data_IF_297361720854
#
_entry.id   IF_297361720854
#
_cell.length_a   1.000
_cell.length_b   1.000
_cell.length_c   1.000
_cell.angle_alpha   90.00
_cell.angle_beta   90.00
_cell.angle_gamma   90.00
#
_symmetry.space_group_name_H-M   'P 1'
#
loop_
_entity.id
_entity.type
_entity.pdbx_description
1 polymer ?
#
# COMPACT_ATOMS: atom_id res chain seq x y z
N UNK A 1 -13.93 10.92 -13.52
CA UNK A 1 -13.25 11.82 -12.94
C UNK A 1 -12.84 11.41 -11.37
N UNK A 2 -11.33 11.28 -11.51
CA UNK A 2 -11.18 10.47 -9.96
C UNK A 2 -11.30 11.85 -8.83
N UNK A 3 -12.32 10.84 -8.15
CA UNK A 3 -13.16 11.31 -6.61
C UNK A 3 -12.49 12.30 -5.88
N UNK A 4 -12.22 13.25 -6.07
CA UNK A 4 -11.43 14.48 -5.01
C UNK A 4 -12.13 14.34 -3.59
N UNK A 5 -11.90 13.35 -2.70
CA UNK A 5 -12.27 14.11 -1.24
C UNK A 5 -11.67 15.29 -0.89
N UNK A 6 -12.48 16.37 -0.95
CA UNK A 6 -11.95 17.45 0.20
C UNK A 6 -11.57 17.87 1.26
N UNK A 7 -12.05 16.72 1.74
CA UNK A 7 -11.75 16.38 3.31
C UNK A 7 -10.32 16.10 3.54
N UNK A 8 -9.85 14.98 2.72
CA UNK A 8 -9.10 14.18 2.92
C UNK A 8 -7.81 14.48 2.20
N UNK A 9 -7.95 15.15 1.13
CA UNK A 9 -6.95 16.66 0.67
C UNK A 9 -6.23 17.84 1.38
N UNK A 10 -7.55 18.02 1.97
CA UNK A 10 -7.40 19.42 2.67
C UNK A 10 -6.61 18.78 3.56
N UNK A 11 -6.76 17.47 4.35
CA UNK A 11 -6.06 17.34 5.76
C UNK A 11 -4.48 16.26 5.35
N UNK A 12 -3.89 15.96 4.41
CA UNK A 12 -2.86 15.84 3.64
C UNK A 12 -2.37 17.30 3.39
N UNK A 13 -2.51 18.24 2.74
CA UNK A 13 -1.94 19.27 2.86
C UNK A 13 -1.86 20.13 3.87
N UNK A 14 -2.88 19.95 4.96
CA UNK A 14 -2.69 20.33 6.42
C UNK A 14 -1.25 19.92 7.04
N UNK A 15 -0.89 18.73 6.51
CA UNK A 15 1.00 18.27 7.01
C UNK A 15 2.40 18.70 6.52
N UNK A 16 1.89 19.50 5.44
CA UNK A 16 2.60 20.29 4.34
C UNK A 16 3.90 21.33 5.47
N UNK A 17 5.02 21.57 5.39
CA UNK A 17 5.43 21.63 6.50
C UNK A 17 6.50 23.07 5.07
N UNK A 18 7.38 23.78 4.90
CA UNK A 18 7.98 24.34 3.98
C UNK A 18 9.40 23.33 3.43
N UNK A 19 9.87 23.10 4.96
CA UNK A 19 11.03 21.46 5.10
C UNK A 19 10.34 20.43 4.30
N UNK A 20 9.22 19.91 3.86
CA UNK A 20 8.59 18.99 3.50
C UNK A 20 8.13 19.74 2.11
N UNK A 21 7.70 20.37 1.39
CA UNK A 21 7.86 20.79 0.19
C UNK A 21 8.76 21.48 -0.49
N UNK A 22 9.98 21.48 -0.03
CA UNK A 22 11.57 21.86 -0.51
C UNK A 22 12.32 20.38 -0.77
N UNK A 23 11.62 19.61 0.33
CA UNK A 23 11.81 18.12 -0.03
C UNK A 23 11.63 17.47 -1.49
N UNK A 24 10.32 17.67 -1.48
CA UNK A 24 9.20 17.16 -2.14
C UNK A 24 9.67 17.52 -4.11
N UNK A 25 10.50 18.95 -4.02
CA UNK A 25 10.84 19.87 -5.11
C UNK A 25 11.88 19.21 -5.29
N UNK A 26 13.26 18.86 -4.52
CA UNK A 26 13.96 18.37 -4.60
C UNK A 26 14.21 16.39 -5.90
N UNK A 27 13.27 16.09 -4.91
CA UNK A 27 13.10 14.61 -5.56
C UNK A 27 12.05 14.81 -6.82
N UNK A 28 12.08 15.70 -6.86
CA UNK A 28 11.18 15.69 -8.24
C UNK A 28 11.49 16.11 -9.22
N UNK A 29 12.42 17.18 -9.20
CA UNK A 29 13.37 17.99 -10.06
C UNK A 29 14.75 16.96 -10.10
N UNK A 30 15.55 16.04 -9.61
CA UNK A 30 16.03 15.06 -9.70
C UNK A 30 15.44 13.74 -10.62
N UNK A 31 14.55 13.12 -10.36
CA UNK A 31 13.77 12.34 -11.29
C UNK A 31 13.25 12.83 -12.27
N UNK A 32 12.75 13.98 -12.53
CA UNK A 32 12.63 14.63 -14.02
C UNK A 32 14.45 14.83 -15.14
N UNK A 33 15.48 15.48 -13.96
CA UNK A 33 16.68 15.54 -14.25
C UNK A 33 16.75 13.77 -15.06
N UNK A 34 17.40 12.98 -14.12
CA UNK A 34 16.90 11.60 -14.57
C UNK A 34 16.74 10.74 -15.67
N UNK A 35 15.15 11.71 -15.96
CA UNK A 35 14.55 10.65 -17.52
C UNK A 35 14.87 11.32 -18.67
N UNK A 36 15.49 12.93 -18.22
CA UNK A 36 16.02 13.57 -19.63
C UNK A 36 17.17 13.20 -19.92
N UNK A 37 18.17 12.79 -18.76
CA UNK A 37 19.85 12.62 -18.79
C UNK A 37 20.29 11.10 -19.19
N UNK A 38 19.07 10.15 -18.74
CA UNK A 38 19.59 8.76 -18.28
C UNK A 38 20.46 8.69 -17.38
N UNK A 39 20.88 9.25 -16.37
CA UNK A 39 21.63 9.04 -15.32
C UNK A 39 20.80 9.21 -14.22
N UNK A 40 20.96 8.26 -13.18
CA UNK A 40 20.13 8.47 -11.61
C UNK A 40 21.02 9.91 -10.80
N UNK A 41 19.83 10.62 -10.57
CA UNK A 41 20.27 11.79 -9.41
C UNK A 41 19.71 11.18 -8.44
N UNK A 42 19.61 12.07 -7.15
CA UNK A 42 19.01 11.75 -6.00
C UNK A 42 19.20 13.32 -5.05
N UNK A 43 18.17 13.84 -5.00
CA UNK A 43 18.60 15.37 -4.57
C UNK A 43 17.80 15.00 -2.86
N UNK A 44 16.99 14.60 -2.66
CA UNK A 44 15.84 14.80 -1.72
C UNK A 44 15.34 13.33 -0.72
N UNK A 45 15.04 13.15 0.22
CA UNK A 45 14.79 11.93 0.84
C UNK A 45 13.25 11.71 0.25
N UNK A 46 12.85 10.37 1.05
CA UNK A 46 11.56 9.67 0.46
C UNK A 46 10.37 10.88 1.04
N UNK A 47 9.42 10.58 0.47
CA UNK A 47 8.47 11.74 0.56
C UNK A 47 7.42 11.22 1.12
N UNK A 48 7.21 9.47 0.79
CA UNK A 48 6.26 8.75 1.71
C UNK A 48 7.18 7.20 1.60
N UNK A 49 7.17 6.79 2.71
CA UNK A 49 7.62 5.30 3.52
C UNK A 49 6.20 4.42 3.76
N UNK A 50 6.22 2.93 3.49
CA UNK A 50 5.59 1.90 3.76
C UNK A 50 6.53 1.24 4.87
N UNK A 51 6.12 1.11 6.29
CA UNK A 51 6.46 0.12 7.18
C UNK A 51 5.45 -1.18 6.95
N UNK A 52 6.18 -1.91 7.40
CA UNK A 52 5.72 -3.39 7.31
C UNK A 52 5.48 -3.81 8.86
N UNK A 53 4.10 -3.38 9.50
CA UNK A 53 3.65 -3.72 10.95
C UNK A 53 4.14 -5.10 11.40
N UNK A 54 3.32 -6.52 10.50
CA UNK A 54 4.21 -7.74 10.56
C UNK A 54 3.97 -8.64 9.82
N UNK A 55 4.78 -9.67 9.21
CA UNK A 55 4.30 -10.78 8.40
C UNK A 55 3.17 -11.23 8.41
N UNK A 56 2.36 -11.40 9.87
CA UNK A 56 1.53 -12.79 10.11
C UNK A 56 -0.41 -11.72 9.43
N UNK A 57 -0.96 -12.62 9.14
CA UNK A 57 -2.46 -12.34 8.54
C UNK A 57 -3.26 -13.36 9.22
N UNK A 58 -4.71 -13.36 9.73
CA UNK A 58 -5.34 -14.43 9.83
C UNK A 58 -6.06 -14.89 7.92
N UNK A 59 -5.51 -14.37 7.35
CA UNK A 59 -6.55 -15.13 5.44
C UNK A 59 -4.94 -15.76 4.92
N UNK A 60 -6.07 -15.99 3.88
CA UNK A 60 -5.61 -17.11 3.04
C UNK A 60 -5.57 -16.45 1.88
N UNK A 61 -5.34 -15.50 1.65
CA UNK A 61 -5.43 -14.82 -0.13
C UNK A 61 -4.30 -15.95 -0.82
N UNK A 62 -5.17 -15.94 -1.83
CA UNK A 62 -3.80 -16.79 -3.12
C UNK A 62 -3.21 -15.82 -4.20
N UNK A 63 -3.00 -14.71 -3.74
CA UNK A 63 -1.67 -14.07 -4.67
C UNK A 63 -1.28 -13.31 -3.27
N UNK A 64 -1.35 -13.50 -1.78
CA UNK A 64 -0.67 -13.17 -1.45
C UNK A 64 0.57 -13.75 -0.24
N UNK A 65 2.06 -13.53 -0.53
CA UNK A 65 2.66 -14.34 0.78
C UNK A 65 2.55 -14.37 2.05
N UNK A 66 1.56 -13.82 2.82
CA UNK A 66 1.54 -13.69 4.01
C UNK A 66 0.24 -14.85 4.07
N UNK A 67 -0.90 -14.92 3.26
CA UNK A 67 -1.65 -15.55 3.00
C UNK A 67 -1.25 -16.98 2.52
N UNK A 68 -0.64 -17.06 1.67
CA UNK A 68 0.20 -18.55 1.07
C UNK A 68 1.16 -19.09 1.84
N UNK A 69 1.72 -18.29 3.27
CA UNK A 69 2.56 -18.39 4.08
C UNK A 69 4.08 -19.02 3.31
N UNK A 70 4.22 -18.49 2.32
CA UNK A 70 5.52 -18.68 1.73
C UNK A 70 6.43 -17.29 1.24
N UNK A 71 7.25 -17.15 2.84
CA UNK A 71 8.12 -16.22 2.70
C UNK A 71 9.67 -16.60 2.55
N UNK A 72 10.39 -16.36 1.80
CA UNK A 72 11.88 -17.44 1.77
C UNK A 72 12.80 -16.52 3.32
N UNK A 73 12.19 -14.75 3.52
CA UNK A 73 12.69 -14.04 4.78
C UNK A 73 12.12 -14.78 6.23
N UNK A 74 12.84 -14.21 7.02
CA UNK A 74 12.16 -14.28 8.61
C UNK A 74 10.80 -13.27 8.56
N UNK A 75 9.74 -14.05 9.51
CA UNK A 75 8.68 -13.59 10.09
C UNK A 75 8.93 -13.22 11.29
N UNK A 76 8.02 -11.77 11.20
CA UNK A 76 7.77 -11.40 12.65
C UNK A 76 7.12 -9.63 12.69
N UNK A 77 7.33 -9.39 13.63
CA UNK A 77 6.28 -8.17 14.24
C UNK A 77 7.25 -7.04 14.09
N UNK A 78 7.19 -5.60 13.43
CA UNK A 78 8.15 -4.29 14.05
C UNK A 78 8.07 -3.91 15.53
N UNK A 79 8.93 -3.50 15.70
CA UNK A 79 9.21 -2.80 17.52
C UNK A 79 8.77 -1.69 17.28
N UNK A 80 7.98 -1.12 17.87
CA UNK A 80 7.91 0.35 18.37
C UNK A 80 9.27 1.50 19.33
N UNK A 81 10.16 0.84 19.40
CA UNK A 81 11.13 1.08 19.93
C UNK A 81 12.02 1.43 18.84
N UNK A 82 12.14 0.39 17.36
CA UNK A 82 13.04 0.78 16.40
C UNK A 82 12.23 1.85 15.84
N UNK A 83 10.85 1.71 15.44
CA UNK A 83 9.86 2.19 14.29
C UNK A 83 10.12 4.13 15.16
N UNK A 84 10.27 3.99 16.36
CA UNK A 84 10.03 5.41 16.83
C UNK A 84 12.18 6.21 16.15
N UNK A 85 12.47 5.36 16.95
CA UNK A 85 14.24 5.94 16.13
C UNK A 85 14.12 6.24 14.74
N UNK A 86 13.64 5.35 13.95
CA UNK A 86 13.87 5.53 12.52
C UNK A 86 12.80 6.71 12.12
N UNK A 87 11.44 6.92 12.75
CA UNK A 87 10.90 7.50 12.58
C UNK A 87 11.20 8.97 12.65
N UNK A 88 12.19 9.33 14.10
CA UNK A 88 12.78 10.40 14.45
C UNK A 88 14.17 11.06 13.68
N UNK A 89 14.43 9.90 12.42
CA UNK A 89 15.84 10.55 11.97
C UNK A 89 15.08 11.31 10.59
N UNK A 90 14.24 10.73 10.37
CA UNK A 90 13.15 11.23 8.96
C UNK A 90 12.09 11.73 8.63
N UNK A 91 11.45 11.78 10.37
CA UNK A 91 9.88 13.26 10.12
C UNK A 91 10.03 14.10 9.57
N UNK A 92 11.17 14.96 9.18
CA UNK A 92 11.01 16.39 9.26
C UNK A 92 11.07 16.34 7.67
N UNK A 93 10.97 15.61 6.67
CA UNK A 93 11.06 15.38 4.96
C UNK A 93 9.93 14.39 4.79
N UNK A 94 9.19 13.61 5.72
CA UNK A 94 8.39 12.81 5.25
C UNK A 94 6.76 13.25 5.48
N UNK A 95 6.16 13.20 4.57
CA UNK A 95 4.81 13.56 4.32
C UNK A 95 4.04 12.39 4.71
N UNK A 96 4.38 11.36 3.88
CA UNK A 96 2.99 10.17 4.15
C UNK A 96 3.14 9.06 4.89
N UNK A 97 3.12 8.59 5.58
CA UNK A 97 3.62 6.91 6.25
C UNK A 97 2.23 5.81 5.52
N UNK A 98 3.06 5.17 5.24
CA UNK A 98 2.10 4.06 5.31
C UNK A 98 2.26 2.71 6.11
N UNK A 99 1.53 2.13 6.64
CA UNK A 99 1.37 0.78 7.69
C UNK A 99 0.38 -0.35 7.37
N UNK A 100 1.02 -0.53 5.97
CA UNK A 100 0.88 -2.06 5.30
C UNK A 100 2.23 -2.57 4.25
N UNK A 101 2.70 -3.35 4.37
CA UNK A 101 3.04 -4.16 3.03
C UNK A 101 2.93 -5.51 3.23
N UNK A 102 3.01 -7.04 3.87
CA UNK A 102 2.37 -7.99 4.11
C UNK A 102 1.87 -7.71 5.46
N UNK A 103 1.33 -8.96 5.56
CA UNK A 103 0.54 -9.13 6.80
C UNK A 103 -1.27 -8.38 7.58
N UNK A 104 -1.39 -8.52 8.79
CA UNK A 104 -2.38 -7.57 8.78
C UNK A 104 -2.09 -6.63 9.79
N UNK A 105 -1.77 -5.67 9.86
CA UNK A 105 -1.28 -4.45 10.91
C UNK A 105 -2.24 -4.51 12.36
N UNK A 106 -3.56 -4.93 12.50
CA UNK A 106 -4.32 -4.58 13.77
C UNK A 106 -4.04 -5.94 14.30
N UNK A 107 -2.89 -7.28 13.65
CA UNK A 107 -2.29 -8.06 14.70
C UNK A 107 -1.21 -7.29 15.39
N UNK A 108 -0.38 -6.50 15.05
CA UNK A 108 0.91 -5.93 16.02
C UNK A 108 0.38 -5.22 16.88
N UNK A 109 0.42 -5.46 18.45
CA UNK A 109 -0.29 -4.64 19.81
C UNK A 109 0.25 -3.47 19.61
N UNK A 110 1.77 -3.51 19.13
CA UNK A 110 1.96 -1.77 18.74
C UNK A 110 1.59 -0.82 18.34
N UNK A 111 0.61 -1.20 16.87
CA UNK A 111 0.35 -0.70 15.37
C UNK A 111 -0.27 0.79 16.05
N UNK A 112 -1.26 0.69 16.84
CA UNK A 112 -1.71 2.10 17.30
C UNK A 112 -1.05 3.06 17.68
N UNK A 113 -0.25 2.73 18.59
CA UNK A 113 0.86 3.63 19.66
C UNK A 113 1.46 3.94 18.32
N UNK A 114 2.24 3.45 17.38
CA UNK A 114 3.19 3.68 16.03
C UNK A 114 2.60 4.75 15.61
N UNK A 115 0.87 4.32 15.17
CA UNK A 115 0.27 5.54 14.31
C UNK A 115 0.40 6.67 15.01
N UNK A 116 -0.09 6.81 16.15
CA UNK A 116 -0.12 8.24 17.06
C UNK A 116 1.07 8.77 17.17
N UNK A 117 2.40 7.99 17.34
CA UNK A 117 3.27 8.53 17.22
C UNK A 117 3.93 9.28 15.79
N UNK A 118 3.24 8.98 14.91
CA UNK A 118 3.47 9.23 13.56
C UNK A 118 2.65 10.73 13.47
N UNK A 119 1.30 10.22 13.79
CA UNK A 119 0.57 11.68 13.82
C UNK A 119 0.88 12.91 14.24
N UNK A 120 1.67 12.15 15.58
CA UNK A 120 2.14 13.67 16.66
C UNK A 120 3.13 14.48 16.08
N UNK A 121 4.11 13.58 15.24
CA UNK A 121 5.20 14.04 14.53
C UNK A 121 4.36 15.09 12.95
N UNK A 122 2.83 14.87 13.13
CA UNK A 122 2.65 16.24 11.87
C UNK A 122 3.01 14.95 10.24
N UNK A 123 3.18 13.80 10.69
CA UNK A 123 2.78 12.85 9.24
C UNK A 123 1.37 12.55 9.07
N UNK A 124 1.24 12.07 7.65
CA UNK A 124 -0.22 11.88 7.26
C UNK A 124 -0.01 10.02 7.05
N UNK A 125 -0.48 9.72 7.98
CA UNK A 125 -0.85 8.14 8.22
C UNK A 125 -1.84 7.27 7.17
N UNK A 126 -1.65 6.35 6.94
CA UNK A 126 -2.08 5.48 6.44
C UNK A 126 -1.97 4.01 6.41
N UNK A 127 -3.58 3.01 6.45
CA UNK A 127 -2.99 1.69 6.91
C UNK A 127 -4.27 0.72 6.08
N UNK A 128 -3.85 -0.27 5.57
CA UNK A 128 -5.01 -1.42 5.25
C UNK A 128 -5.28 -2.74 5.97
N UNK A 129 -6.62 -2.73 6.03
CA UNK A 129 -6.85 -4.02 6.64
C UNK A 129 -7.80 -4.99 6.02
N UNK A 130 -7.78 -6.06 6.54
CA UNK A 130 -9.15 -6.70 6.28
C UNK A 130 -10.14 -7.00 7.29
N UNK A 131 -10.26 -5.73 8.38
CA UNK A 131 -11.09 -5.36 9.29
C UNK A 131 -11.39 -6.39 10.11
N UNK A 132 -11.15 -7.83 10.19
CA UNK A 132 -11.90 -9.05 11.32
C UNK A 132 -11.62 -8.39 13.10
N UNK A 133 -10.31 -7.21 12.89
CA UNK A 133 -9.71 -7.19 14.22
C UNK A 133 -10.72 -5.57 14.62
N UNK A 134 -11.37 -4.86 13.92
CA UNK A 134 -11.95 -3.88 14.02
C UNK A 134 -12.79 -3.61 15.06
N UNK A 135 -12.76 -4.53 16.45
CA UNK A 135 -14.11 -4.42 17.20
C UNK A 135 -14.01 -3.45 17.84
N UNK A 136 -14.89 -3.29 18.64
CA UNK A 136 -15.23 -1.82 19.20
C UNK A 136 -14.92 -0.97 19.77
N UNK A 137 -13.73 -2.01 20.88
CA UNK A 137 -12.64 -0.95 21.52
C UNK A 137 -11.55 -0.65 20.06
N UNK A 138 -10.70 -1.36 19.33
CA UNK A 138 -9.88 -1.01 18.42
C UNK A 138 -10.23 -0.47 17.44
N UNK A 139 -11.79 -0.32 17.64
CA UNK A 139 -12.52 1.23 16.04
C UNK A 139 -12.21 2.43 16.78
N UNK A 140 -12.61 2.68 18.14
CA UNK A 140 -12.27 3.83 18.92
C UNK A 140 -10.85 3.83 19.27
N UNK A 141 -10.59 3.14 19.53
CA UNK A 141 -8.72 3.66 19.46
C UNK A 141 -8.33 4.15 18.15
N UNK A 142 -8.59 3.12 17.37
CA UNK A 142 -8.26 4.29 15.51
C UNK A 142 -8.38 5.08 15.66
N UNK A 143 -9.75 5.38 15.94
CA UNK A 143 -10.15 6.80 15.83
C UNK A 143 -9.33 8.03 16.61
N UNK A 144 -8.96 7.73 17.38
CA UNK A 144 -8.44 7.87 18.66
C UNK A 144 -6.61 7.94 18.29
N UNK A 145 -6.32 7.38 17.84
CA UNK A 145 -5.04 7.40 17.56
C UNK A 145 -4.36 8.56 16.55
N UNK A 146 -5.20 8.99 15.61
CA UNK A 146 -5.40 10.25 15.24
C UNK A 146 -4.67 9.90 13.29
N UNK A 147 -5.35 8.11 13.39
CA UNK A 147 -4.77 8.07 11.35
C UNK A 147 -5.88 8.86 10.98
N UNK A 148 -5.18 9.12 9.36
CA UNK A 148 -5.42 9.57 8.73
C UNK A 148 -6.29 9.02 7.21
N UNK A 149 -5.81 7.86 7.27
CA UNK A 149 -6.64 6.85 6.43
C UNK A 149 -6.42 5.51 6.70
N UNK A 150 -7.76 4.90 5.90
CA UNK A 150 -8.06 3.81 6.91
C UNK A 150 -8.71 3.24 5.52
N UNK A 151 -8.31 1.85 4.75
CA UNK A 151 -8.12 1.23 3.57
C UNK A 151 -9.07 0.12 4.47
N UNK A 152 -10.22 -0.26 4.48
CA UNK A 152 -10.85 -1.67 4.58
C UNK A 152 -10.52 -2.44 2.92
N UNK A 153 -10.32 -3.73 3.34
CA UNK A 153 -10.32 -4.76 1.71
C UNK A 153 -11.28 -5.30 2.21
N UNK A 154 -12.29 -5.17 1.27
CA UNK A 154 -13.62 -6.02 0.97
C UNK A 154 -13.87 -6.81 -0.48
N UNK A 155 -13.49 -7.81 -0.57
CA UNK A 155 -13.58 -8.43 -2.27
C UNK A 155 -14.98 -9.07 -2.55
N UNK A 156 -16.11 -8.81 -2.06
CA UNK A 156 -17.06 -9.62 -1.89
C UNK A 156 -18.37 -8.77 -1.21
N UNK A 157 -19.54 -8.79 -1.53
CA UNK A 157 -20.84 -8.58 -0.74
C UNK A 157 -21.48 -9.48 -0.48
N UNK A 158 -21.52 -10.56 -0.95
CA UNK A 158 -22.17 -12.00 -0.26
C UNK A 158 -20.64 -12.88 0.24
N UNK A 159 -20.96 -13.51 1.60
CA UNK A 159 -20.07 -14.81 2.13
C UNK A 159 -19.27 -15.81 1.09
N UNK A 160 -20.12 -16.53 0.21
CA UNK A 160 -19.61 -16.78 -0.97
C UNK A 160 -19.11 -16.25 -1.54
N UNK A 161 -18.77 -15.23 -2.26
CA UNK A 161 -18.33 -14.66 -3.45
C UNK A 161 -16.95 -13.78 -2.30
N UNK A 162 -16.91 -13.49 -1.64
CA UNK A 162 -16.05 -12.59 -0.80
C UNK A 162 -15.16 -14.15 -0.32
N UNK A 163 -15.31 -15.48 0.35
CA UNK A 163 -14.44 -16.41 0.60
C UNK A 163 -13.60 -16.79 -0.59
N UNK A 164 -14.06 -16.31 -1.75
CA UNK A 164 -13.32 -17.34 -3.03
C UNK A 164 -11.84 -16.65 -3.11
N UNK A 165 -11.78 -15.34 -2.72
CA UNK A 165 -10.54 -14.26 -2.76
C UNK A 165 -9.68 -14.32 -1.38
N UNK A 166 -10.67 -13.78 -0.21
CA UNK A 166 -10.28 -13.66 0.93
C UNK A 166 -10.59 -15.06 2.22
N UNK A 167 -10.01 -16.14 1.59
CA UNK A 167 -9.82 -17.82 1.82
C UNK A 167 -9.89 -17.54 3.57
N UNK A 168 -11.11 -17.91 4.51
CA UNK A 168 -10.50 -17.55 5.55
C UNK A 168 -11.24 -16.83 6.48
N UNK A 169 -11.57 -15.78 5.90
CA UNK A 169 -12.29 -14.41 5.79
C UNK A 169 -14.07 -14.34 6.17
N UNK A 170 -14.54 -13.82 7.29
CA UNK A 170 -16.05 -13.70 7.19
C UNK A 170 -16.39 -12.43 7.03
N UNK A 171 -17.34 -12.21 5.70
CA UNK A 171 -17.86 -11.13 5.59
C UNK A 171 -18.68 -10.37 7.13
N UNK A 172 -19.18 -10.77 7.64
CA UNK A 172 -20.04 -10.30 8.59
C UNK A 172 -18.92 -9.77 9.68
N UNK A 173 -18.01 -9.83 9.89
CA UNK A 173 -17.03 -9.37 10.61
C UNK A 173 -16.47 -7.84 10.32
N UNK A 174 -16.19 -8.10 8.60
CA UNK A 174 -15.35 -6.64 8.35
C UNK A 174 -16.99 -5.99 8.07
N UNK A 175 -17.89 -6.28 7.74
CA UNK A 175 -19.14 -5.31 7.88
C UNK A 175 -19.42 -4.66 9.21
N UNK A 176 -19.02 -5.12 10.53
CA UNK A 176 -19.47 -5.24 11.71
C UNK A 176 -17.82 -3.95 12.18
N UNK A 177 -16.71 -4.18 11.49
CA UNK A 177 -15.64 -3.45 11.91
C UNK A 177 -15.75 -2.17 11.14
N UNK A 178 -16.83 -2.11 9.97
CA UNK A 178 -16.75 -1.26 9.02
C UNK A 178 -17.68 0.34 9.22
N UNK A 179 -18.60 -0.53 9.91
CA UNK A 179 -19.45 -0.04 11.26
C UNK A 179 -19.72 0.77 12.57
N UNK A 180 -18.58 0.07 12.82
CA UNK A 180 -17.70 0.13 14.30
C UNK A 180 -16.95 1.80 13.88
N UNK A 181 -15.74 1.47 13.09
CA UNK A 181 -15.20 2.69 12.35
C UNK A 181 -16.28 4.09 11.93
N UNK A 182 -17.15 3.25 11.42
CA UNK A 182 -18.18 4.83 11.28
C UNK A 182 -18.64 5.64 12.27
N UNK A 183 -19.11 4.92 12.98
CA UNK A 183 -19.79 4.60 14.31
C UNK A 183 -19.35 5.50 15.67
N UNK A 184 -17.65 5.22 15.28
CA UNK A 184 -17.06 5.75 16.30
C UNK A 184 -16.34 7.13 16.06
N UNK A 185 -16.03 7.46 14.57
CA UNK A 185 -15.85 8.56 13.92
C UNK A 185 -17.15 9.25 13.93
N UNK A 186 -18.41 9.17 13.90
CA UNK A 186 -19.54 10.09 14.28
C UNK A 186 -19.56 10.38 15.65
N UNK A 187 -19.19 9.56 17.00
CA UNK A 187 -19.54 9.85 18.34
C UNK A 187 -18.41 10.39 18.69
N UNK A 188 -17.26 10.60 18.26
CA UNK A 188 -16.16 11.07 18.48
C UNK A 188 -15.86 12.69 17.97
N UNK A 189 -16.49 12.59 17.00
CA UNK A 189 -16.89 14.30 15.57
C UNK A 189 -15.39 14.16 15.35
N UNK A 190 -14.68 13.51 14.87
CA UNK A 190 -13.56 13.25 14.20
C UNK A 190 -13.83 13.20 12.76
N UNK A 191 -13.16 14.27 11.75
CA UNK A 191 -12.99 14.15 10.70
C UNK A 191 -11.90 13.20 10.00
N UNK A 192 -11.35 12.08 10.57
CA UNK A 192 -10.00 11.13 10.85
C UNK A 192 -10.51 10.18 11.30
N UNK A 193 -10.41 8.39 10.70
CA UNK A 193 -9.58 8.45 9.83
C UNK A 193 -10.83 9.06 8.43
N UNK A 194 -10.12 8.86 6.61
CA UNK A 194 -10.62 9.00 5.90
C UNK A 194 -11.06 7.59 5.66
N UNK A 195 -12.32 6.37 5.52
CA UNK A 195 -12.77 5.04 5.48
C UNK A 195 -13.00 5.08 4.06
N UNK A 196 -12.36 4.40 3.06
CA UNK A 196 -12.77 3.46 2.11
C UNK A 196 -13.05 1.85 1.83
N UNK A 197 -13.95 1.66 1.25
CA UNK A 197 -13.44 0.08 1.03
C UNK A 197 -12.81 0.14 -0.41
N UNK A 198 -11.78 -0.86 -0.04
CA UNK A 198 -10.56 -0.94 -1.11
C UNK A 198 -11.21 -2.81 -2.03
N UNK A 199 -11.94 -2.36 -3.49
CA UNK A 199 -12.46 -3.69 -3.80
C UNK A 199 -11.62 -4.33 -4.83
N UNK A 200 -11.12 -5.24 -4.48
CA UNK A 200 -10.13 -6.06 -5.81
C UNK A 200 -11.18 -6.75 -6.47
N UNK A 201 -11.03 -6.19 -7.68
CA UNK A 201 -12.21 -6.59 -9.11
C UNK A 201 -11.40 -7.91 -9.22
N UNK A 202 -12.02 -8.95 -8.69
CA UNK A 202 -11.53 -10.96 -10.01
C UNK A 202 -12.82 -11.35 -10.44
N UNK A 203 -12.30 -12.60 -11.50
CA UNK A 203 -13.33 -13.04 -12.19
C UNK A 203 -14.73 -13.26 -11.09
N UNK A 204 -14.49 -14.09 -9.96
CA UNK A 204 -15.37 -14.43 -9.10
C UNK A 204 -16.32 -13.11 -8.40
N UNK A 205 -15.96 -12.11 -8.48
CA UNK A 205 -16.68 -10.89 -8.00
C UNK A 205 -16.48 -9.29 -8.83
N UNK A 206 -16.89 -9.63 -9.78
CA UNK A 206 -16.92 -8.43 -11.03
C UNK A 206 -18.01 -8.21 -11.22
N UNK A 207 -19.28 -9.19 -10.73
CA UNK A 207 -20.43 -9.06 -11.42
C UNK A 207 -20.97 -8.44 -9.71
N UNK A 208 -20.31 -8.16 -8.85
CA UNK A 208 -20.67 -7.22 -7.20
C UNK A 208 -20.26 -6.07 -7.45
N UNK A 209 -20.12 -5.56 -8.57
CA UNK A 209 -19.45 -3.85 -8.29
C UNK A 209 -20.14 -2.91 -7.99
N UNK A 210 -21.52 -2.95 -8.16
CA UNK A 210 -23.09 -2.10 -8.13
C UNK A 210 -23.19 -2.17 -6.91
N UNK A 211 -22.94 -3.45 -5.98
CA UNK A 211 -23.82 -4.03 -4.67
C UNK A 211 -22.84 -3.32 -4.00
N UNK A 212 -21.30 -3.53 -3.99
CA UNK A 212 -20.54 -3.08 -2.99
C UNK A 212 -20.47 -1.06 -3.00
N UNK A 213 -20.72 -0.43 -3.92
CA UNK A 213 -21.23 0.57 -3.90
C UNK A 213 -22.54 1.29 -3.28
N UNK A 214 -23.78 0.13 -3.14
CA UNK A 214 -24.96 0.14 -2.54
C UNK A 214 -24.37 -0.14 -1.12
N UNK A 215 -24.12 -0.94 -0.91
CA UNK A 215 -23.31 -1.72 0.69
C UNK A 215 -22.63 -0.27 1.33
N UNK A 216 -21.40 0.23 0.59
CA UNK A 216 -20.50 1.50 1.21
C UNK A 216 -21.36 2.25 1.35
N UNK A 217 -22.68 3.01 0.75
CA UNK A 217 -23.19 4.31 1.03
C UNK A 217 -24.39 3.51 2.44
N UNK A 218 -25.08 2.67 2.63
CA UNK A 218 -25.82 1.86 3.87
C UNK A 218 -24.69 2.19 4.48
N UNK A 219 -23.17 1.23 4.94
CA UNK A 219 -22.93 1.59 5.90
C UNK A 219 -22.51 3.03 6.53
N UNK A 220 -22.06 3.89 5.35
CA UNK A 220 -21.43 4.96 5.71
C UNK A 220 -20.45 5.77 5.52
N UNK A 221 -19.13 4.35 4.73
CA UNK A 221 -18.39 4.51 4.08
C UNK A 221 -18.06 6.39 3.44
N UNK A 222 -16.68 6.64 3.58
CA UNK A 222 -16.59 7.66 2.70
C UNK A 222 -16.03 7.40 0.85
N UNK A 223 -15.89 6.31 0.58
CA UNK A 223 -15.65 6.05 -1.00
C UNK A 223 -15.59 4.21 -0.72
N UNK A 224 -15.66 3.97 -2.79
CA UNK A 224 -15.25 2.91 -2.90
C UNK A 224 -14.36 3.20 -3.65
N UNK A 225 -12.90 2.77 -3.75
CA UNK A 225 -12.34 2.35 -4.57
C UNK A 225 -11.98 0.79 -5.39
N UNK A 226 -11.65 1.04 -6.83
CA UNK A 226 -11.60 -0.51 -7.36
C UNK A 226 -10.30 -0.59 -7.60
N UNK A 227 -9.54 -1.96 -7.20
CA UNK A 227 -8.21 -2.29 -7.74
C UNK A 227 -8.36 -3.46 -8.64
N UNK A 228 -7.36 -3.62 -9.60
CA UNK A 228 -6.61 -4.85 -10.23
C UNK A 228 -6.03 -5.46 -9.57
N UNK A 229 -6.36 -6.88 -10.19
CA UNK A 229 -5.65 -8.51 -9.87
C UNK A 229 -4.08 -8.42 -9.99
N UNK A 230 -3.32 -8.33 -9.19
CA UNK A 230 -1.55 -8.91 -9.59
C UNK A 230 -1.95 -10.20 -9.26
N UNK A 231 -2.12 -11.00 -10.58
CA UNK A 231 -1.95 -12.81 -10.81
C UNK A 231 0.08 -12.60 -11.64
N UNK A 232 0.29 -13.60 -10.02
CA UNK A 232 1.68 -14.07 -10.12
C UNK A 232 1.98 -14.99 -12.10
N UNK A 233 0.94 -15.94 -11.78
CA UNK A 233 0.85 -16.93 -12.96
C UNK A 233 -0.21 -16.40 -14.12
N UNK A 234 0.08 -15.10 -14.52
CA UNK A 234 -1.57 -14.68 -15.36
C UNK A 234 -0.83 -15.62 -16.36
N UNK A 235 -0.12 -15.64 -17.04
CA UNK A 235 -0.47 -16.29 -18.52
C UNK A 235 -1.32 -18.06 -18.34
N UNK A 236 -1.55 -18.56 -16.55
CA UNK A 236 -2.38 -19.93 -17.11
C UNK A 236 -3.34 -19.02 -15.93
N UNK A 237 -3.38 -18.46 -15.37
CA UNK A 237 -4.36 -17.80 -14.34
C UNK A 237 -4.96 -19.40 -13.77
N UNK A 238 -4.54 -19.99 -12.78
CA UNK A 238 -4.78 -20.90 -12.53
C UNK A 238 -6.02 -21.12 -10.99
N UNK A 239 -5.91 -19.86 -10.70
CA UNK A 239 -7.32 -19.63 -9.73
C UNK A 239 -8.04 -18.94 -10.22
N UNK A 240 -8.04 -18.80 -11.59
CA UNK A 240 -9.19 -17.94 -12.49
C UNK A 240 -9.59 -16.76 -11.94
N UNK A 241 -8.50 -15.64 -11.28
CA UNK A 241 -8.99 -14.74 -10.93
C UNK A 241 -8.94 -13.47 -11.91
N UNK A 242 -8.25 -13.42 -13.15
CA UNK A 242 -8.36 -12.41 -14.45
C UNK A 242 -9.76 -12.49 -14.37
N UNK A 243 -10.37 -10.99 -14.15
CA UNK A 243 -11.94 -10.59 -14.62
C UNK A 243 -11.91 -10.54 -15.95
N UNK A 244 -12.88 -10.84 -16.57
CA UNK A 244 -13.70 -10.52 -18.14
C UNK A 244 -13.84 -9.27 -18.13
N UNK A 245 -14.19 -8.67 -17.66
CA UNK A 245 -14.12 -7.09 -17.97
C UNK A 245 -12.87 -7.07 -17.73
N UNK A 246 -12.67 -5.91 -19.33
CA UNK A 246 -11.00 -5.37 -19.34
C UNK A 246 -10.76 -4.45 -18.63
N UNK A 247 -11.91 -3.75 -18.19
CA UNK A 247 -11.48 -2.21 -17.82
C UNK A 247 -11.12 -2.18 -16.48
N UNK A 248 -11.13 -3.63 -15.44
CA UNK A 248 -10.61 -3.77 -14.49
C UNK A 248 -9.58 -5.23 -14.65
N UNK A 249 -9.15 -5.35 -15.53
CA UNK A 249 -8.08 -6.52 -16.04
C UNK A 249 -6.74 -5.38 -16.44
N UNK A 250 -5.29 -5.91 -15.67
CA UNK A 250 -4.09 -5.36 -15.86
C UNK A 250 -3.35 -6.31 -16.66
N UNK A 251 -4.43 -7.57 -17.90
CA UNK A 251 -3.54 -8.14 -18.33
C UNK A 251 -5.07 -7.95 -19.64
N UNK A 252 -4.28 -8.14 -21.06
CA UNK A 252 -4.74 -8.22 -22.32
C UNK A 252 -4.66 -9.85 -23.02
N UNK A 253 -5.28 -10.04 -24.34
CA UNK A 253 -4.60 -11.19 -25.00
C UNK A 253 -3.73 -10.50 -25.94
N UNK A 254 -2.59 -10.86 -26.08
CA UNK A 254 -1.58 -10.37 -27.32
C UNK A 254 -1.87 -10.93 -28.82
N UNK A 255 -1.48 -10.56 -29.53
CA UNK A 255 -2.05 -11.31 -30.99
C UNK A 255 -1.43 -12.62 -31.16
N UNK A 256 -0.55 -12.86 -30.64
CA UNK A 256 -0.12 -14.21 -30.57
C UNK A 256 -1.07 -15.39 -29.14
N UNK A 257 -2.12 -14.44 -29.33
CA UNK A 257 -3.02 -15.43 -28.43
C UNK A 257 -2.79 -15.61 -26.43
N UNK A 258 -1.54 -15.16 -26.19
CA UNK A 258 -1.12 -14.72 -24.86
C UNK A 258 -1.65 -13.78 -24.13
N UNK A 259 -1.46 -14.11 -22.99
CA UNK A 259 -1.93 -13.21 -22.12
C UNK A 259 -0.43 -12.13 -21.44
N UNK A 260 -0.67 -10.90 -21.69
CA UNK A 260 0.22 -10.37 -21.68
C UNK A 260 -0.10 -9.00 -20.45
N UNK A 261 1.16 -8.42 -19.74
CA UNK A 261 0.72 -7.21 -18.59
C UNK A 261 0.00 -5.63 -20.10
N UNK A 262 -0.55 -4.67 -19.59
CA UNK A 262 -0.81 -3.80 -20.05
C UNK A 262 0.14 -2.43 -20.39
N UNK A 263 0.98 -2.83 -19.41
CA UNK A 263 2.10 -1.56 -18.93
C UNK A 263 3.20 -1.73 -19.70
N UNK A 264 3.85 -0.75 -20.38
CA UNK A 264 4.75 -1.11 -21.46
C UNK A 264 6.28 -0.85 -20.68
N UNK A 265 6.28 -0.67 -19.63
CA UNK A 265 7.58 -1.07 -18.61
C UNK A 265 8.67 0.07 -19.33
N UNK A 266 7.91 0.93 -19.26
CA UNK A 266 9.29 2.27 -19.28
C UNK A 266 10.35 2.08 -18.00
N UNK A 267 11.48 2.74 -18.83
CA UNK A 267 12.83 2.91 -18.01
C UNK A 267 12.89 3.60 -16.87
N UNK A 268 11.82 3.87 -16.26
CA UNK A 268 11.58 4.98 -15.16
C UNK A 268 10.49 4.30 -14.25
N UNK A 269 10.74 5.02 -12.91
CA UNK A 269 9.95 4.54 -12.23
C UNK A 269 9.74 5.83 -10.62
N UNK A 270 8.90 6.61 -10.71
CA UNK A 270 8.35 7.78 -9.76
C UNK A 270 8.77 6.69 -8.31
N UNK A 271 7.90 6.06 -8.61
CA UNK A 271 7.97 5.48 -7.06
C UNK A 271 9.53 5.11 -6.19
N UNK A 272 10.56 4.73 -6.79
CA UNK A 272 11.49 4.59 -6.63
C UNK A 272 12.40 5.71 -6.33
N UNK A 273 11.85 7.03 -6.52
CA UNK A 273 12.69 8.58 -6.23
C UNK A 273 11.70 8.81 -4.88
N UNK A 274 10.61 8.75 -5.26
CA UNK A 274 10.05 9.51 -3.76
C UNK A 274 9.22 8.18 -2.45
N UNK A 275 9.52 7.13 -2.60
CA UNK A 275 8.97 6.39 -1.77
C UNK A 275 9.95 4.87 -1.46
N UNK A 276 10.26 4.04 -0.35
CA UNK A 276 10.20 3.01 0.21
C UNK A 276 9.70 2.29 0.43
N UNK A 277 9.76 0.81 0.60
CA UNK A 277 9.54 0.00 2.05
C UNK A 277 10.72 -0.44 2.92
N UNK A 278 10.37 -0.17 4.62
CA UNK A 278 11.20 -0.78 5.78
C UNK A 278 10.05 -2.02 5.88
N UNK A 279 10.63 -3.12 6.16
CA UNK A 279 9.91 -4.57 6.46
C UNK A 279 9.82 -4.37 8.29
N UNK A 280 9.32 -5.63 8.50
CA UNK A 280 9.46 -5.39 10.51
C UNK A 280 11.06 -5.43 11.17
N UNK A 281 11.74 -6.70 10.28
CA UNK A 281 13.27 -5.98 10.74
C UNK A 281 14.14 -5.24 10.28
N UNK A 282 13.91 -4.33 9.56
CA UNK A 282 14.76 -3.06 9.46
C UNK A 282 15.31 -3.16 7.98
N UNK A 283 14.95 -4.06 7.03
CA UNK A 283 15.74 -4.26 5.47
C UNK A 283 14.93 -3.06 4.49
N UNK A 284 15.53 -2.49 4.00
CA UNK A 284 14.75 -1.31 3.22
C UNK A 284 14.59 -1.62 1.65
N UNK A 285 13.50 -2.06 1.11
CA UNK A 285 13.41 -2.50 -0.22
C UNK A 285 12.93 -1.56 -0.96
N UNK A 286 13.04 -1.80 -2.35
CA UNK A 286 12.57 -0.14 -3.36
C UNK A 286 11.10 -0.62 -3.55
N UNK A 287 10.27 -1.50 -3.51
CA UNK A 287 8.75 -1.05 -3.50
C UNK A 287 8.16 -1.81 -3.19
N UNK A 288 6.63 -2.07 -3.08
CA UNK A 288 5.49 -3.03 -2.77
C UNK A 288 5.62 -4.29 -3.34
N UNK A 289 6.47 -4.54 -4.39
CA UNK A 289 6.59 -5.39 -5.67
C UNK A 289 7.85 -6.70 -5.03
N UNK A 290 8.35 -6.06 -4.42
CA UNK A 290 9.56 -7.19 -3.30
C UNK A 290 9.47 -7.82 -2.31
N UNK A 291 8.00 -8.44 -2.31
CA UNK A 291 7.33 -8.84 -1.31
C UNK A 291 8.01 -9.87 0.12
N UNK A 292 8.80 -10.49 -0.60
CA UNK A 292 9.41 -11.32 -0.25
C UNK A 292 11.09 -10.84 -0.09
N UNK A 293 11.33 -9.78 -0.16
CA UNK A 293 12.65 -8.81 0.04
C UNK A 293 13.89 -9.05 -0.38
N UNK A 294 13.79 -9.68 -1.45
CA UNK A 294 15.10 -9.97 -2.67
C UNK A 294 15.85 -9.24 -3.28
N UNK A 295 15.73 -7.87 -3.22
CA UNK A 295 16.52 -6.34 -3.82
C UNK A 295 16.49 -6.16 -2.83
N UNK A 296 17.26 -6.41 -1.33
CA UNK A 296 17.73 -5.30 -0.05
C UNK A 296 18.73 -4.32 -0.92
N UNK A 297 18.06 -2.88 -0.17
CA UNK A 297 19.05 -1.86 -0.98
C UNK A 297 19.78 -0.94 0.70
N UNK A 298 18.95 -1.76 1.91
CA UNK A 298 19.65 -1.39 3.03
C UNK A 298 19.20 -2.03 4.58
N UNK A 299 20.29 -2.16 5.41
CA UNK A 299 19.58 -2.75 7.43
C UNK A 299 19.38 -1.30 8.03
N UNK A 300 18.44 -1.13 8.27
CA UNK A 300 18.42 -0.16 9.33
C UNK A 300 19.01 -0.05 10.31
N UNK A 301 19.02 -2.13 10.59
CA UNK A 301 19.95 -1.93 12.18
C UNK A 301 21.32 -1.52 12.01
N UNK A 302 21.76 -1.60 10.87
CA UNK A 302 23.12 -1.44 10.46
C UNK A 302 24.09 -0.26 10.08
N UNK A 303 22.98 0.68 9.34
CA UNK A 303 23.12 2.15 9.24
C UNK A 303 21.65 2.94 9.48
N UNK A 304 22.22 4.27 9.45
CA UNK A 304 20.66 5.01 9.43
C UNK A 304 19.83 5.26 8.04
N UNK A 305 18.74 5.58 8.30
CA UNK A 305 18.14 5.98 7.00
C UNK A 305 18.64 6.35 6.42
N UNK A 306 19.19 7.63 6.23
CA UNK A 306 20.05 8.27 5.39
C UNK A 306 21.32 7.62 4.66
N UNK A 307 21.79 7.23 5.02
CA UNK A 307 23.13 6.62 4.92
C UNK A 307 22.64 5.44 3.79
N UNK A 308 21.27 4.48 4.10
CA UNK A 308 21.07 3.79 3.13
C UNK A 308 20.25 4.13 1.94
N UNK A 309 19.77 5.19 1.72
CA UNK A 309 19.14 6.21 0.93
C UNK A 309 19.75 6.41 -0.27
N UNK A 310 21.00 6.83 0.19
CA UNK A 310 22.25 7.28 -1.02
C UNK A 310 23.35 6.49 -1.10
N UNK A 311 23.13 5.04 -0.42
CA UNK A 311 24.20 4.11 -0.67
C UNK A 311 24.39 3.71 -1.98
N UNK A 312 25.88 2.72 -2.64
CA UNK A 312 25.26 2.92 -3.44
C UNK A 312 24.70 1.27 -4.41
N UNK A 313 24.14 0.43 -3.20
CA UNK A 313 22.79 -0.24 -3.68
C UNK A 313 21.84 0.49 -4.44
N UNK A 314 21.49 1.32 -3.68
CA UNK A 314 20.23 2.32 -4.22
C UNK A 314 20.52 2.60 -5.39
N UNK A 315 22.00 3.46 -5.53
CA UNK A 315 22.53 3.86 -7.10
C UNK A 315 21.93 2.79 -8.43
N UNK A 316 22.79 1.80 -7.73
CA UNK A 316 22.87 0.64 -8.62
C UNK A 316 21.40 0.30 -9.24
N UNK A 317 20.79 0.32 -8.36
CA UNK A 317 19.30 -0.30 -8.69
C UNK A 317 18.58 0.85 -9.41
N UNK A 318 18.64 2.32 -9.16
CA UNK A 318 18.15 2.96 -9.90
C UNK A 318 18.90 2.99 -11.71
N UNK A 319 20.30 2.62 -11.32
CA UNK A 319 21.07 2.78 -12.45
C UNK A 319 20.11 1.79 -13.48
N UNK A 320 19.81 0.06 -12.80
CA UNK A 320 19.68 -0.90 -13.86
C UNK A 320 18.05 -0.63 -14.14
N UNK A 321 17.67 0.29 -13.13
CA UNK A 321 16.12 0.53 -13.41
C UNK A 321 15.71 1.29 -14.99
N UNK A 322 16.62 2.27 -14.71
CA UNK A 322 16.97 3.32 -16.07
C UNK A 322 17.44 2.41 -17.41
N UNK A 323 18.05 1.58 -17.16
CA UNK A 323 19.04 0.81 -18.04
C UNK A 323 17.94 -0.07 -19.02
N UNK A 324 17.02 -1.09 -17.82
CA UNK A 324 16.22 -1.92 -18.47
C UNK A 324 15.39 -2.82 -17.47
N UNK A 325 14.40 -2.09 -17.02
CA UNK A 325 13.20 -2.30 -16.17
C UNK A 325 12.41 -3.80 -15.88
N UNK A 326 12.51 -3.95 -17.55
CA UNK A 326 11.73 -5.26 -17.78
C UNK A 326 12.91 -6.11 -17.09
N UNK A 327 14.14 -6.61 -17.03
CA UNK A 327 14.51 -7.70 -16.50
C UNK A 327 14.72 -7.28 -15.49
N UNK A 328 14.35 -6.66 -14.32
CA UNK A 328 14.44 -7.03 -13.02
C UNK A 328 12.64 -7.43 -12.96
N UNK A 329 12.89 -8.56 -12.01
CA UNK A 329 11.75 -10.03 -11.90
C UNK A 329 11.06 -9.24 -11.21
N UNK A 330 10.75 -8.07 -10.22
CA UNK A 330 9.76 -7.57 -9.61
C UNK A 330 9.41 -6.49 -10.34
N UNK A 331 9.67 -5.85 -11.18
CA UNK A 331 9.06 -5.09 -12.19
C UNK A 331 8.22 -5.74 -13.66
N UNK A 332 8.66 -6.71 -13.65
CA UNK A 332 8.04 -7.73 -14.60
C UNK A 332 7.03 -7.62 -14.61
N UNK A 333 6.06 -7.77 -13.49
CA UNK A 333 4.47 -8.04 -13.65
C UNK A 333 3.81 -6.85 -13.28
N UNK A 334 5.30 -5.49 -12.99
CA UNK A 334 4.24 -4.44 -12.35
C UNK A 334 3.42 -3.45 -13.00
N UNK A 335 2.80 -3.13 -12.64
CA UNK A 335 1.51 -1.32 -13.48
C UNK A 335 1.94 -0.48 -12.86
N UNK A 336 2.86 0.00 -12.17
CA UNK A 336 3.30 1.12 -11.59
C UNK A 336 3.29 2.60 -12.56
N UNK A 337 2.83 3.02 -12.74
CA UNK A 337 2.81 4.35 -13.59
C UNK A 337 1.67 3.72 -15.21
N UNK A 338 0.69 3.01 -14.96
CA UNK A 338 -0.16 2.24 -15.27
C UNK A 338 -1.68 3.15 -15.01
N UNK A 339 -2.61 3.91 -16.15
CA UNK A 339 -3.83 4.26 -15.33
C UNK A 339 -4.62 2.88 -15.29
N UNK A 340 -4.72 1.96 -14.25
CA UNK A 340 -5.25 0.99 -13.86
C UNK A 340 -6.27 1.00 -12.97
N UNK A 341 -6.48 2.72 -12.81
CA UNK A 341 -7.53 3.28 -11.32
C UNK A 341 -8.33 3.86 -12.44
N UNK A 342 -10.20 2.80 -12.83
CA UNK A 342 -10.75 3.96 -13.09
C UNK A 342 -12.22 3.53 -12.02
N UNK A 343 -12.27 5.14 -11.65
CA UNK A 343 -13.18 6.03 -10.72
C UNK A 343 -13.08 6.05 -9.50
#
# INVERSE_FOLDING_TARGET
>A
MPYFNWNDTINLFSKLTIRRVWNATRVMASYQLSKLTGKPMQWGYPVSISFEPTTSCNLRCPECPSGLREFSRPTGMLKKDFFRETIDDIYKELLYLIFYFQGEPFLNPDFLDMVKYAHDKGIYTATSTNAHYLTDEKAKKTVESGLDRLIISIDGTTQDVYQQYRVGGKLDKVLEGARNIVRWKKELKSKTPFVFFQFLVVKPNEHQIEDIKKLAKEIGVDQVRFKTAQVYDYENDPNQLIPTNEKYSRYKVGKDGKMKIKSGLNNHCWKLWHANVITWDGLVVPCCFDKDATHQLGNLKMQSFKETWNNDNYKQFRKELMTSRKNIDICANCSEGLKVWEE
#
